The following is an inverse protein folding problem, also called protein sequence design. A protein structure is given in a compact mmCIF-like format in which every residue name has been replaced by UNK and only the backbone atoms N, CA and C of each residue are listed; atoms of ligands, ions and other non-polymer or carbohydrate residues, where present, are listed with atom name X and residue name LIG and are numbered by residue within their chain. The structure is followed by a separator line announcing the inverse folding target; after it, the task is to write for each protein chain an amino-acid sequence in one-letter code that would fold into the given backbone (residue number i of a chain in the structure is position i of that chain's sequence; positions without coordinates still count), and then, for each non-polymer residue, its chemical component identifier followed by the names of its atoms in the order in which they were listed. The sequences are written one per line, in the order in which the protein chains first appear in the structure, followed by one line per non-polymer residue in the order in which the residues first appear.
data_IF_534453418636
#
_entry.id   IF_534453418636
#
_cell.length_a   1.000
_cell.length_b   1.000
_cell.length_c   1.000
_cell.angle_alpha   90.00
_cell.angle_beta   90.00
_cell.angle_gamma   90.00
#
_symmetry.space_group_name_H-M   'P 1'
#
loop_
_entity.id
_entity.type
_entity.pdbx_description
1 polymer ?
#
# COMPACT_ATOMS: atom_id res chain seq x y z
N UNK A 1 13.24 -5.23 8.25
CA UNK A 1 12.25 -4.35 8.10
C UNK A 1 11.47 -4.72 6.86
N UNK A 2 9.55 -4.95 7.11
CA UNK A 2 8.72 -5.33 6.18
C UNK A 2 7.79 -4.22 5.88
N UNK A 3 8.08 -4.08 4.51
CA UNK A 3 7.45 -3.10 3.82
C UNK A 3 5.99 -4.03 3.37
N UNK A 4 4.95 -3.36 3.49
CA UNK A 4 3.49 -3.63 2.68
C UNK A 4 3.38 -2.53 1.61
N UNK A 5 3.16 -3.01 0.47
CA UNK A 5 2.93 -2.47 -0.70
C UNK A 5 1.17 -2.55 -0.95
N UNK A 6 0.70 -1.98 -1.56
CA UNK A 6 -0.42 -2.02 -1.89
C UNK A 6 -0.25 -1.51 -3.84
N UNK A 7 -0.87 -2.30 -4.47
CA UNK A 7 -0.97 -2.56 -6.00
C UNK A 7 -2.62 -2.28 -6.35
N UNK A 8 -2.85 -1.46 -7.12
CA UNK A 8 -3.89 -1.23 -7.33
C UNK A 8 -4.31 -2.05 -9.07
N UNK A 9 -3.52 -2.35 -9.78
CA UNK A 9 -3.79 -2.72 -11.03
C UNK A 9 -2.26 -3.38 -11.48
N UNK A 10 -2.22 -4.07 -11.97
CA UNK A 10 -1.20 -4.88 -12.89
C UNK A 10 -0.37 -4.25 -13.61
N UNK A 11 -0.71 -3.04 -14.41
CA UNK A 11 0.43 -2.29 -14.90
C UNK A 11 1.06 -1.38 -14.44
N UNK A 12 0.57 -1.21 -12.65
CA UNK A 12 1.76 -0.07 -12.01
C UNK A 12 2.04 -0.67 -10.78
N UNK A 13 3.48 -1.72 -11.03
CA UNK A 13 3.86 -2.70 -10.17
C UNK A 13 4.99 -1.64 -9.17
N UNK A 14 5.23 -2.01 -8.57
CA UNK A 14 6.53 -1.41 -7.29
C UNK A 14 7.68 -0.56 -7.95
N UNK A 15 8.54 -1.46 -9.30
CA UNK A 15 9.11 -0.57 -9.78
C UNK A 15 10.55 -0.35 -9.31
N UNK A 16 10.94 0.85 -8.95
CA UNK A 16 12.34 0.67 -8.22
C UNK A 16 12.27 0.70 -6.83
N UNK A 17 11.50 0.51 -6.30
CA UNK A 17 10.73 -0.21 -4.51
C UNK A 17 11.48 -1.34 -4.54
N UNK A 18 10.79 -1.70 -4.84
CA UNK A 18 11.36 -3.40 -5.12
C UNK A 18 12.69 -3.49 -5.23
N UNK A 19 13.68 -2.74 -6.23
CA UNK A 19 14.86 -3.19 -6.45
C UNK A 19 15.82 -2.24 -4.57
N UNK A 20 15.05 -1.32 -4.35
CA UNK A 20 15.52 -0.32 -3.39
C UNK A 20 15.44 -1.60 -1.88
N UNK A 21 13.96 -2.27 -2.02
CA UNK A 21 13.64 -2.85 -0.68
C UNK A 21 14.90 -3.89 -0.82
N UNK A 22 15.03 -4.92 -1.37
CA UNK A 22 16.05 -5.79 -2.04
C UNK A 22 17.57 -5.40 -1.65
N UNK A 23 17.64 -3.99 -2.28
CA UNK A 23 19.19 -3.09 -1.86
C UNK A 23 19.52 -3.61 -0.01
N UNK A 24 18.23 -3.34 0.56
CA UNK A 24 18.26 -2.97 1.81
C UNK A 24 18.03 -4.32 2.88
N UNK A 25 17.86 -5.24 2.58
CA UNK A 25 17.42 -6.91 3.08
C UNK A 25 16.12 -6.59 3.54
N UNK A 26 15.24 -5.50 3.15
CA UNK A 26 13.80 -5.36 4.11
C UNK A 26 12.84 -6.65 2.98
N UNK A 27 11.63 -7.19 3.50
CA UNK A 27 10.42 -8.16 3.67
C UNK A 27 9.65 -7.11 2.88
N UNK A 28 9.60 -7.59 1.41
CA UNK A 28 8.17 -6.64 0.76
C UNK A 28 7.16 -7.65 0.29
N UNK A 29 6.45 -7.49 0.78
CA UNK A 29 4.50 -7.73 0.90
C UNK A 29 3.65 -6.91 -0.20
N UNK A 30 3.36 -7.74 -1.47
CA UNK A 30 2.49 -7.10 -2.39
C UNK A 30 0.87 -7.51 -1.92
N UNK A 31 0.34 -6.71 -2.13
CA UNK A 31 -0.92 -6.59 -1.59
C UNK A 31 -1.77 -6.14 -2.93
N UNK A 32 -3.06 -7.00 -3.33
CA UNK A 32 -3.68 -6.32 -4.20
C UNK A 32 -5.25 -6.44 -3.84
N UNK A 33 -5.53 -5.03 -3.16
CA UNK A 33 -7.15 -5.14 -2.67
C UNK A 33 -8.07 -5.38 -3.22
N UNK A 34 -7.54 -3.99 -4.68
CA UNK A 34 -8.76 -4.18 -6.25
C UNK A 34 -9.52 -5.86 -6.90
N UNK A 35 -8.21 -6.64 -6.72
CA UNK A 35 -8.59 -8.12 -6.61
C UNK A 35 -9.19 -9.28 -5.99
N UNK A 36 -8.67 -9.16 -4.22
CA UNK A 36 -8.49 -10.06 -3.24
C UNK A 36 -9.20 -9.39 -2.25
N UNK A 37 -9.24 -8.26 -1.90
CA UNK A 37 -9.61 -7.65 -1.23
C UNK A 37 -9.10 -7.23 0.41
N UNK A 38 -7.91 -8.49 0.28
CA UNK A 38 -6.96 -8.24 1.32
C UNK A 38 -5.80 -7.07 1.87
N UNK A 39 -6.10 -6.34 2.95
CA UNK A 39 -4.74 -5.77 3.04
C UNK A 39 -4.07 -6.09 4.32
N UNK A 40 -2.95 -5.53 4.53
CA UNK A 40 -1.72 -6.04 5.18
C UNK A 40 -2.57 -5.86 6.89
N UNK A 41 -1.96 -6.21 7.84
CA UNK A 41 -2.35 -5.89 9.26
C UNK A 41 -1.51 -5.02 9.82
N UNK A 42 -2.43 -3.72 10.61
CA UNK A 42 -0.73 -3.07 11.07
C UNK A 42 0.11 -3.52 11.82
N UNK A 43 -0.08 -3.93 12.87
CA UNK A 43 0.97 -4.86 13.52
C UNK A 43 2.35 -5.14 12.64
N UNK A 44 2.38 -5.87 11.52
CA UNK A 44 3.28 -6.16 10.79
C UNK A 44 3.21 -5.35 9.61
N UNK A 45 3.17 -4.28 9.83
CA UNK A 45 3.51 -2.89 8.74
C UNK A 45 4.60 -2.47 9.14
N UNK A 46 5.76 -2.22 8.95
CA UNK A 46 7.18 -1.16 9.47
C UNK A 46 7.14 -0.26 8.21
N UNK A 47 6.32 0.02 7.15
CA UNK A 47 6.53 1.02 6.42
C UNK A 47 4.98 0.25 5.29
N UNK A 48 4.13 1.27 5.32
CA UNK A 48 3.47 1.52 3.96
C UNK A 48 4.02 2.09 2.47
N UNK A 49 3.44 1.23 1.33
CA UNK A 49 3.59 1.65 0.23
C UNK A 49 2.34 1.79 -0.36
N UNK A 50 1.79 3.25 -1.17
CA UNK A 50 0.95 2.99 -1.85
C UNK A 50 0.70 3.37 -3.02
N UNK A 51 0.42 2.41 -4.29
CA UNK A 51 1.16 3.07 -5.54
C UNK A 51 -0.23 3.48 -6.28
N UNK A 52 -0.24 3.76 -7.18
CA UNK A 52 -1.03 4.41 -8.43
C UNK A 52 -1.71 3.63 -8.91
N UNK A 53 -3.32 3.85 -9.65
CA UNK A 53 -4.11 3.15 -10.23
C UNK A 53 -4.97 3.71 -10.99
N UNK A 54 -6.22 3.24 -12.11
CA UNK A 54 -6.75 4.33 -13.06
C UNK A 54 -8.22 4.49 -11.98
N UNK A 55 -8.30 4.21 -10.80
CA UNK A 55 -9.84 4.11 -10.07
C UNK A 55 -9.10 6.27 -8.97
N UNK A 56 -10.57 6.81 -9.07
CA UNK A 56 -11.02 7.36 -8.07
C UNK A 56 -10.47 7.13 -6.32
N UNK A 57 -9.76 7.95 -5.73
CA UNK A 57 -10.60 7.81 -4.10
C UNK A 57 -11.32 7.60 -3.35
N UNK A 58 -12.54 8.57 -4.24
CA UNK A 58 -13.91 8.89 -3.94
C UNK A 58 -15.28 7.82 -4.75
N UNK A 59 -14.35 6.50 -5.00
CA UNK A 59 -15.36 5.40 -5.59
C UNK A 59 -15.54 4.84 -4.31
N UNK A 60 -17.15 4.31 -4.46
CA UNK A 60 -17.80 3.38 -3.44
C UNK A 60 -17.34 1.95 -3.53
N UNK A 61 -16.17 1.53 -3.70
CA UNK A 61 -15.93 0.51 -3.19
C UNK A 61 -15.37 -0.69 -2.01
N UNK A 62 -15.57 -1.51 -1.12
CA UNK A 62 -15.38 -1.73 -0.35
C UNK A 62 -14.10 -1.96 0.35
N UNK A 63 -13.03 -2.14 0.03
CA UNK A 63 -11.32 -1.74 -0.28
C UNK A 63 -11.08 -0.77 -0.29
N UNK A 64 -11.23 0.23 -1.11
CA UNK A 64 -11.26 1.52 -0.60
C UNK A 64 -11.22 2.42 0.49
N UNK A 65 -12.40 2.03 1.23
CA UNK A 65 -12.91 2.17 2.48
C UNK A 65 -12.46 1.76 3.81
N UNK A 66 -11.78 0.62 3.49
CA UNK A 66 -10.78 -0.41 4.44
C UNK A 66 -9.44 -0.07 4.15
N UNK A 67 -9.25 0.51 2.70
CA UNK A 67 -7.88 1.27 2.87
C UNK A 67 -7.07 2.44 3.67
N UNK A 68 -8.27 3.05 3.55
CA UNK A 68 -8.46 4.13 4.62
C UNK A 68 -8.23 4.49 5.80
N UNK A 69 -9.21 3.07 6.25
CA UNK A 69 -9.13 2.87 7.46
C UNK A 69 -7.80 2.43 7.75
N UNK A 70 -6.92 1.45 7.66
CA UNK A 70 -5.75 1.29 7.64
C UNK A 70 -4.57 1.93 7.45
N UNK A 71 -5.01 3.21 6.23
CA UNK A 71 -4.15 4.21 6.67
C UNK A 71 -4.28 5.31 7.83
N UNK A 72 -5.27 5.16 8.27
CA UNK A 72 -5.80 6.07 9.42
C UNK A 72 -5.25 5.12 10.41
N UNK A 73 -4.95 4.13 10.94
CA UNK A 73 -4.72 2.79 12.23
C UNK A 73 -3.00 3.53 11.85
N UNK A 74 -2.58 3.61 11.10
CA UNK A 74 -0.59 3.23 10.58
C UNK A 74 -0.44 5.03 11.31
N UNK A 75 -1.22 5.90 10.72
CA UNK A 75 -1.00 7.02 11.24
C UNK A 75 -0.85 7.64 12.65
N UNK A 76 -1.88 6.82 12.64
CA UNK A 76 -1.77 6.72 14.75
C UNK A 76 -1.12 6.10 15.39
N UNK A 77 -0.43 5.27 14.66
CA UNK A 77 0.88 4.79 15.41
C UNK A 77 2.64 5.31 14.96
N UNK A 78 2.32 6.43 14.09
CA UNK A 78 3.59 6.84 13.17
C UNK A 78 4.32 5.87 12.44
N UNK A 79 3.54 5.25 11.38
CA UNK A 79 4.15 4.40 10.76
C UNK A 79 4.31 5.44 8.96
N UNK A 80 5.92 4.93 8.52
CA UNK A 80 6.24 6.04 7.78
C UNK A 80 5.52 5.26 6.66
N UNK A 81 4.79 6.36 5.66
CA UNK A 81 4.33 5.97 4.54
C UNK A 81 4.69 6.74 3.06
N UNK A 82 4.84 5.96 2.15
CA UNK A 82 5.12 6.81 1.05
C UNK A 82 3.50 6.41 -0.19
N UNK A 83 2.68 7.59 -1.02
CA UNK A 83 1.81 7.58 -1.96
C UNK A 83 2.52 7.84 -2.81
N UNK A 84 1.85 7.41 -4.28
CA UNK A 84 1.87 7.77 -5.79
C UNK A 84 1.13 8.11 -6.15
N UNK A 85 0.51 8.78 -6.82
CA UNK A 85 -0.75 9.14 -7.79
C UNK A 85 -2.16 8.79 -7.37
N UNK A 86 -2.85 7.80 -7.44
CA UNK A 86 -3.91 7.43 -6.63
C UNK A 86 -3.41 7.39 -5.18
N UNK A 87 -2.35 6.61 -4.56
CA UNK A 87 -2.00 6.37 -3.00
C UNK A 87 -1.81 7.79 -2.46
N UNK A 88 -1.52 8.64 -3.22
CA UNK A 88 -1.11 10.22 -2.87
C UNK A 88 -2.25 10.84 -2.60
N UNK A 89 -3.53 11.11 -3.03
CA UNK A 89 -4.86 11.62 -2.94
C UNK A 89 -5.78 11.11 -1.52
#
# INVERSE_FOLDING_TARGET
MRINVLQHTPNEGPGSILDWGRAHDYEIYIYHPYQFGFLPKVEETDMLIILGGPMSPNDDMPWIKKERQLIQQLIDIGTPMFGACYGAQ
#
